data_IF_575188660607
#
_entry.id   IF_575188660607
#
_cell.length_a   1.000
_cell.length_b   1.000
_cell.length_c   1.000
_cell.angle_alpha   90.00
_cell.angle_beta   90.00
_cell.angle_gamma   90.00
#
_symmetry.space_group_name_H-M   'P 1'
#
loop_
_entity.id
_entity.type
_entity.pdbx_description
1 polymer ?
#
# COMPACT_ATOMS: atom_id res chain seq x y z
N UNK A 1 23.88 -34.49 20.32
CA UNK A 1 23.74 -32.92 20.23
C UNK A 1 22.25 -31.97 20.55
N UNK A 2 22.62 -31.45 21.53
CA UNK A 2 21.21 -30.43 21.82
C UNK A 2 21.31 -29.19 20.87
N UNK A 3 20.22 -29.05 20.20
CA UNK A 3 20.23 -27.98 19.33
C UNK A 3 20.23 -26.62 20.18
N UNK A 4 21.72 -25.75 19.77
CA UNK A 4 21.73 -24.88 20.90
C UNK A 4 21.27 -23.97 19.65
N UNK A 5 20.24 -23.69 19.11
CA UNK A 5 19.56 -22.76 18.67
C UNK A 5 18.21 -22.84 19.00
N UNK A 6 17.48 -21.37 18.59
CA UNK A 6 16.12 -21.26 19.09
C UNK A 6 15.42 -19.72 18.30
N UNK A 7 14.45 -20.15 17.49
CA UNK A 7 13.81 -19.65 16.37
C UNK A 7 12.25 -19.42 17.23
N UNK A 8 12.09 -17.92 17.15
CA UNK A 8 10.88 -17.79 17.87
C UNK A 8 10.18 -16.49 16.59
N UNK A 9 8.92 -16.42 16.39
CA UNK A 9 8.34 -15.38 15.75
C UNK A 9 7.01 -15.07 16.82
N UNK A 10 7.12 -13.50 16.89
CA UNK A 10 5.66 -12.95 17.21
C UNK A 10 5.37 -12.03 16.82
N UNK A 11 4.08 -11.34 17.10
CA UNK A 11 3.02 -10.75 15.99
C UNK A 11 2.59 -9.64 17.12
N UNK A 12 2.74 -8.10 17.17
CA UNK A 12 1.81 -7.09 17.90
C UNK A 12 1.42 -6.14 16.90
N UNK A 13 0.01 -6.50 16.88
CA UNK A 13 -0.87 -5.56 15.77
C UNK A 13 -0.08 -5.97 14.68
N UNK A 14 0.12 -5.04 13.76
CA UNK A 14 0.83 -5.60 12.00
C UNK A 14 2.35 -6.24 11.93
N UNK A 15 2.49 -5.11 13.11
CA UNK A 15 4.40 -5.82 13.14
C UNK A 15 4.53 -7.31 13.62
N UNK A 16 5.38 -8.13 12.66
CA UNK A 16 6.02 -9.47 12.96
C UNK A 16 7.58 -9.51 12.70
N UNK A 17 7.54 -10.08 13.86
CA UNK A 17 9.39 -10.13 13.93
C UNK A 17 9.88 -11.32 14.10
N UNK A 18 10.95 -12.00 13.44
CA UNK A 18 11.18 -13.06 13.69
C UNK A 18 12.42 -13.12 14.64
N UNK A 19 12.92 -13.36 15.81
CA UNK A 19 14.02 -13.57 16.62
C UNK A 19 14.66 -14.68 16.34
N UNK A 20 16.27 -15.00 15.73
CA UNK A 20 17.09 -16.28 15.83
C UNK A 20 18.38 -16.11 17.24
N UNK A 21 18.36 -17.06 17.87
CA UNK A 21 19.54 -16.79 18.97
C UNK A 21 19.98 -18.16 18.55
N UNK A 22 21.83 -17.83 18.23
CA UNK A 22 22.20 -18.98 18.34
C UNK A 22 23.16 -19.21 18.94
N UNK A 23 24.13 -20.47 19.56
CA UNK A 23 25.14 -20.74 20.24
C UNK A 23 25.09 -20.25 21.92
N UNK A 24 24.08 -20.13 22.18
CA UNK A 24 23.71 -19.84 23.48
C UNK A 24 23.37 -21.07 23.99
N UNK A 25 23.99 -21.53 25.07
CA UNK A 25 24.56 -22.44 26.15
C UNK A 25 23.26 -22.81 27.39
N UNK A 26 22.75 -21.74 27.51
CA UNK A 26 22.38 -21.98 28.73
C UNK A 26 20.63 -21.61 27.76
N UNK A 27 19.73 -22.76 28.45
CA UNK A 27 17.85 -22.60 27.91
C UNK A 27 17.06 -21.39 28.91
N UNK A 28 17.93 -20.87 29.88
CA UNK A 28 17.02 -19.72 30.28
C UNK A 28 17.38 -18.48 29.90
N UNK A 29 18.76 -18.51 29.13
CA UNK A 29 19.02 -17.02 28.55
C UNK A 29 18.88 -16.84 27.76
N UNK A 30 18.73 -17.73 26.58
CA UNK A 30 18.17 -17.86 25.33
C UNK A 30 16.65 -17.40 25.51
N UNK A 31 15.86 -17.62 25.94
CA UNK A 31 14.38 -17.41 26.40
C UNK A 31 14.74 -15.90 26.55
N UNK A 32 15.26 -15.48 27.23
CA UNK A 32 15.63 -14.03 27.89
C UNK A 32 16.06 -13.32 27.06
N UNK A 33 17.43 -13.66 26.08
CA UNK A 33 17.53 -12.69 25.12
C UNK A 33 16.50 -12.74 23.91
N UNK A 34 15.92 -13.66 23.62
CA UNK A 34 14.81 -13.68 22.46
C UNK A 34 13.60 -12.74 23.04
N UNK A 35 13.47 -12.62 24.33
CA UNK A 35 12.20 -11.42 24.69
C UNK A 35 12.79 -10.30 25.14
N UNK A 36 14.26 -10.01 25.16
CA UNK A 36 14.76 -8.35 25.24
C UNK A 36 14.58 -7.69 23.93
N UNK A 37 15.07 -9.32 22.89
CA UNK A 37 15.59 -8.75 21.62
C UNK A 37 13.66 -8.31 20.81
N UNK A 38 12.58 -8.79 21.24
CA UNK A 38 11.62 -8.86 20.89
C UNK A 38 11.06 -7.04 21.14
N UNK A 39 11.60 -7.22 22.89
CA UNK A 39 10.98 -5.85 23.31
C UNK A 39 11.57 -4.64 22.84
N UNK A 40 12.80 -4.61 22.48
CA UNK A 40 13.66 -3.98 21.94
C UNK A 40 12.78 -3.29 20.67
N UNK A 41 12.70 -4.60 19.49
CA UNK A 41 12.12 -4.60 18.66
C UNK A 41 11.15 -4.22 18.13
N UNK A 42 10.35 -4.16 19.00
CA UNK A 42 8.62 -3.75 19.06
C UNK A 42 8.35 -2.25 19.35
N UNK A 43 9.31 -1.90 20.50
CA UNK A 43 9.71 -0.74 20.79
C UNK A 43 10.04 0.49 19.78
N UNK A 44 11.42 -0.09 19.00
CA UNK A 44 12.40 0.53 18.05
C UNK A 44 11.44 0.85 16.66
N UNK A 45 10.79 -0.20 16.16
CA UNK A 45 9.79 -0.46 15.14
C UNK A 45 8.73 -0.67 14.63
N UNK A 46 8.25 -0.61 13.66
CA UNK A 46 6.36 -0.18 13.50
C UNK A 46 6.54 -0.71 11.56
N UNK A 47 5.34 -1.85 11.94
CA UNK A 47 4.72 -1.30 10.52
C UNK A 47 3.69 -0.19 10.07
N UNK A 48 3.64 0.99 9.73
CA UNK A 48 3.43 1.99 9.10
C UNK A 48 2.13 1.42 7.97
N UNK A 49 0.29 0.99 7.92
CA UNK A 49 -0.27 0.85 6.60
C UNK A 49 -0.20 2.28 6.38
N UNK A 50 0.73 2.65 4.81
CA UNK A 50 -0.13 4.04 3.97
C UNK A 50 -0.74 3.83 2.95
N UNK A 51 -1.06 2.63 2.70
CA UNK A 51 -2.44 2.78 2.17
C UNK A 51 -3.12 1.53 2.27
N UNK A 52 -4.39 1.47 2.29
CA UNK A 52 -5.49 0.56 2.90
C UNK A 52 -6.51 -0.20 1.40
N UNK A 53 -6.12 -1.42 1.26
CA UNK A 53 -7.52 -2.17 0.53
C UNK A 53 -8.12 -1.44 0.34
N UNK A 54 -8.70 -0.59 -0.99
CA UNK A 54 -10.66 -0.25 -1.22
C UNK A 54 -10.46 1.07 -0.85
N UNK A 55 -9.57 1.42 -0.16
CA UNK A 55 -9.50 3.07 0.38
C UNK A 55 -9.69 3.73 -1.08
N UNK A 56 -10.30 5.24 -1.19
CA UNK A 56 -9.75 5.76 -2.55
C UNK A 56 -8.72 6.99 -1.98
N UNK A 57 -7.94 6.80 -2.85
CA UNK A 57 -6.84 8.17 -3.02
C UNK A 57 -6.96 8.95 -2.67
N UNK A 58 -7.77 9.50 -3.20
CA UNK A 58 -8.26 10.92 -3.37
C UNK A 58 -7.56 11.34 -4.91
N UNK A 59 -7.72 10.39 -5.74
CA UNK A 59 -7.21 10.95 -7.43
C UNK A 59 -8.32 10.55 -8.02
N UNK A 60 -7.98 11.24 -9.33
CA UNK A 60 -8.95 10.96 -10.28
C UNK A 60 -8.37 11.12 -11.68
N UNK A 61 -8.46 10.04 -12.63
CA UNK A 61 -8.05 10.17 -14.10
C UNK A 61 -9.49 10.18 -14.80
N UNK A 62 -8.74 10.75 -15.87
CA UNK A 62 -10.04 11.54 -16.85
C UNK A 62 -10.32 10.51 -17.92
N UNK A 63 -11.77 10.58 -17.78
CA UNK A 63 -12.40 9.55 -19.03
C UNK A 63 -12.50 10.40 -20.30
N UNK A 64 -12.30 10.19 -21.15
CA UNK A 64 -12.66 10.07 -22.90
C UNK A 64 -13.67 9.66 -23.37
N UNK A 65 -15.01 10.28 -23.97
CA UNK A 65 -15.73 9.78 -24.87
C UNK A 65 -16.60 8.91 -23.49
N UNK A 66 -16.76 8.89 -22.16
CA UNK A 66 -17.43 8.51 -21.07
C UNK A 66 -18.72 9.11 -20.66
N UNK A 67 -19.54 8.63 -20.30
CA UNK A 67 -20.71 9.42 -19.51
C UNK A 67 -20.33 10.39 -18.63
N UNK A 68 -19.54 9.73 -17.39
CA UNK A 68 -18.61 10.80 -16.22
C UNK A 68 -16.75 11.29 -17.17
N UNK A 69 -16.70 12.11 -16.30
CA UNK A 69 -15.76 12.53 -17.60
C UNK A 69 -14.43 12.33 -16.20
N UNK A 70 -14.41 11.85 -15.37
CA UNK A 70 -13.45 11.42 -14.31
C UNK A 70 -13.96 10.05 -13.56
N UNK A 71 -12.84 9.16 -13.13
CA UNK A 71 -13.06 8.10 -12.14
C UNK A 71 -12.44 8.30 -11.32
N UNK A 72 -12.62 7.73 -9.76
CA UNK A 72 -12.17 7.57 -8.74
C UNK A 72 -10.70 6.46 -8.96
N UNK A 73 -9.63 6.53 -8.21
CA UNK A 73 -8.86 5.77 -8.10
C UNK A 73 -8.68 5.01 -6.94
N UNK A 74 -8.62 3.94 -6.58
CA UNK A 74 -8.13 2.54 -5.24
C UNK A 74 -7.57 1.75 -5.82
N UNK A 75 -6.61 1.29 -4.48
CA UNK A 75 -6.02 -0.26 -4.73
C UNK A 75 -6.03 -1.30 -4.01
N UNK A 76 -5.70 -2.25 -4.68
CA UNK A 76 -6.73 -3.31 -3.91
C UNK A 76 -5.99 -3.98 -3.01
N UNK A 77 -4.77 -3.38 -3.13
CA UNK A 77 -3.58 -4.17 -1.73
C UNK A 77 -3.15 -2.88 -0.73
N UNK A 78 -3.03 -3.79 0.56
CA UNK A 78 -2.92 -3.03 1.55
C UNK A 78 -1.23 -2.72 1.53
N UNK A 79 -0.48 -1.92 1.60
CA UNK A 79 1.31 -1.45 1.59
C UNK A 79 1.12 -0.72 2.95
N UNK A 80 1.75 -1.80 3.98
CA UNK A 80 2.51 -1.72 5.16
C UNK A 80 3.89 -1.01 4.68
N UNK A 81 4.80 -0.05 5.58
CA UNK A 81 5.86 -0.06 5.42
C UNK A 81 6.70 -0.30 6.72
N UNK A 82 7.99 -0.64 6.84
CA UNK A 82 8.42 -1.42 8.06
C UNK A 82 9.16 0.15 8.39
N UNK A 83 9.20 0.99 9.31
CA UNK A 83 9.94 2.02 9.84
C UNK A 83 10.59 2.10 11.11
N UNK A 84 11.71 3.25 11.30
CA UNK A 84 11.60 3.13 12.78
C UNK A 84 10.72 4.39 13.52
N UNK A 85 9.91 3.75 14.84
CA UNK A 85 9.70 4.89 15.44
C UNK A 85 9.93 6.50 16.06
N UNK A 86 11.11 6.53 16.30
CA UNK A 86 11.87 7.16 16.44
C UNK A 86 12.99 7.40 15.28
N UNK A 87 12.62 7.99 14.14
CA UNK A 87 13.80 7.84 13.50
C UNK A 87 13.21 8.90 11.95
N UNK A 88 13.79 9.76 11.13
CA UNK A 88 13.80 10.50 10.08
C UNK A 88 13.74 9.70 9.55
N UNK A 89 12.82 8.62 9.20
CA UNK A 89 12.41 7.31 7.58
C UNK A 89 11.51 8.56 6.94
N UNK A 90 12.42 8.99 5.71
CA UNK A 90 11.00 9.51 5.18
C UNK A 90 10.38 8.80 4.28
N UNK A 91 9.04 8.57 4.52
CA UNK A 91 8.28 7.68 2.87
C UNK A 91 7.28 8.28 2.43
N UNK A 92 7.09 8.29 1.29
CA UNK A 92 6.72 9.12 0.34
C UNK A 92 5.60 8.52 -0.49
N UNK A 93 4.26 8.69 -0.97
CA UNK A 93 4.11 7.96 -2.08
C UNK A 93 3.88 8.70 -3.08
N UNK A 94 4.64 8.25 -4.53
CA UNK A 94 4.35 9.10 -5.67
C UNK A 94 3.44 8.40 -6.80
N UNK A 95 3.01 8.99 -7.08
CA UNK A 95 1.59 8.35 -7.91
C UNK A 95 1.82 8.43 -8.93
N UNK A 96 2.12 7.49 -10.13
CA UNK A 96 1.68 7.86 -11.40
C UNK A 96 0.89 7.33 -12.20
N UNK A 97 -0.23 8.05 -12.73
CA UNK A 97 -1.91 8.15 -13.17
C UNK A 97 -1.18 8.09 -14.83
N UNK A 98 -1.87 7.61 -15.35
CA UNK A 98 -2.33 7.60 -16.75
C UNK A 98 -3.19 8.87 -17.15
N UNK A 99 -2.64 10.03 -18.08
CA UNK A 99 -3.35 11.23 -18.49
C UNK A 99 -4.85 11.25 -18.39
N UNK A 100 -5.50 10.05 -19.54
CA UNK A 100 -6.65 10.01 -19.73
C UNK A 100 -7.02 8.08 -20.23
N UNK A 101 -8.20 7.72 -20.28
CA UNK A 101 -8.51 6.71 -20.27
C UNK A 101 -9.69 6.54 -21.03
N UNK A 102 -9.69 5.79 -22.01
CA UNK A 102 -10.86 5.65 -23.21
C UNK A 102 -12.16 5.06 -22.50
N UNK A 103 -13.20 5.40 -22.50
CA UNK A 103 -14.28 4.97 -21.92
C UNK A 103 -15.04 3.33 -22.96
N UNK A 104 -15.54 2.43 -22.99
CA UNK A 104 -15.85 2.02 -21.35
C UNK A 104 -14.46 1.53 -20.17
N UNK A 105 -14.99 1.82 -19.42
CA UNK A 105 -13.89 1.75 -18.26
C UNK A 105 -14.73 0.66 -17.16
N UNK A 106 -14.10 -0.32 -16.88
CA UNK A 106 -14.55 -1.04 -16.11
C UNK A 106 -14.12 -1.34 -14.68
N UNK A 107 -14.72 -0.98 -13.59
CA UNK A 107 -14.25 -1.00 -11.97
C UNK A 107 -13.06 -2.63 -12.12
N UNK A 108 -12.29 -1.60 -11.26
CA UNK A 108 -10.88 -3.26 -11.23
C UNK A 108 -9.57 -3.09 -12.64
N UNK A 109 -9.81 -1.81 -13.98
CA UNK A 109 -8.92 -1.65 -14.76
C UNK A 109 -7.86 -0.90 -14.17
N UNK A 110 -6.96 -1.41 -14.34
CA UNK A 110 -5.54 -0.64 -13.95
C UNK A 110 -5.57 1.39 -14.99
N UNK A 111 -5.61 1.52 -14.21
CA UNK A 111 -4.94 3.32 -14.20
C UNK A 111 -3.68 3.67 -14.08
N UNK A 112 -3.09 3.17 -13.20
CA UNK A 112 -1.62 3.90 -13.00
C UNK A 112 -1.32 3.02 -11.93
N UNK A 113 -0.03 3.35 -11.27
CA UNK A 113 0.74 2.59 -10.25
C UNK A 113 1.39 3.47 -8.80
N UNK A 114 1.38 3.30 -7.68
CA UNK A 114 1.52 4.05 -6.94
C UNK A 114 3.27 3.64 -5.85
N UNK A 115 4.05 4.36 -6.36
CA UNK A 115 5.19 4.14 -5.61
C UNK A 115 6.00 4.59 -4.24
N UNK A 116 6.10 3.53 -3.80
CA UNK A 116 6.37 3.73 -2.22
C UNK A 116 7.70 4.22 -2.20
N UNK A 117 8.04 5.11 -1.50
CA UNK A 117 9.73 5.80 -1.85
C UNK A 117 9.70 6.06 -0.32
N UNK A 118 10.87 5.25 -0.06
CA UNK A 118 11.37 5.83 1.36
C UNK A 118 12.79 5.88 1.76
N UNK A 119 13.30 6.82 1.91
CA UNK A 119 14.90 7.66 1.80
C UNK A 119 15.11 7.85 0.40
N UNK A 120 14.38 8.19 -0.58
CA UNK A 120 14.68 8.31 -1.77
C UNK A 120 14.62 6.91 -2.69
N UNK A 121 14.27 5.67 -1.76
CA UNK A 121 14.27 4.27 -2.63
C UNK A 121 12.85 3.86 -2.76
N UNK A 122 12.93 3.30 -3.99
CA UNK A 122 11.48 2.83 -4.48
C UNK A 122 11.23 1.27 -3.02
N UNK A 123 10.12 0.89 -2.17
CA UNK A 123 10.74 -0.11 -1.59
C UNK A 123 9.14 -1.06 -2.09
N UNK A 124 8.26 -0.57 -2.71
CA UNK A 124 7.24 -0.76 -3.39
C UNK A 124 6.39 -0.30 -4.46
N UNK A 125 5.95 -0.81 -5.22
CA UNK A 125 5.33 -0.64 -6.62
C UNK A 125 3.60 -1.11 -6.27
N UNK A 126 2.69 -0.80 -6.68
CA UNK A 126 0.84 -0.91 -6.35
C UNK A 126 0.42 -0.47 -7.22
N UNK A 127 -0.91 -1.20 -8.26
CA UNK A 127 -1.08 -0.84 -9.15
C UNK A 127 -2.51 -0.34 -8.49
N UNK A 128 -2.70 0.51 -9.03
CA UNK A 128 -3.94 1.81 -8.99
C UNK A 128 -5.01 1.43 -10.15
N UNK A 129 -6.38 0.99 -9.60
CA UNK A 129 -7.41 0.82 -10.49
C UNK A 129 -8.53 2.05 -10.33
N UNK A 130 -9.29 1.38 -11.63
CA UNK A 130 -10.81 2.46 -11.21
C UNK A 130 -11.62 2.23 -10.41
N UNK A 131 -12.21 2.99 -9.67
CA UNK A 131 -13.54 2.27 -8.18
C UNK A 131 -14.93 2.72 -9.17
N UNK A 132 -14.81 2.91 -10.42
CA UNK A 132 -16.23 2.77 -11.00
C UNK A 132 -16.08 2.70 -12.03
N UNK A 133 -17.61 2.05 -12.77
CA UNK A 133 -17.64 1.70 -14.13
C UNK A 133 -18.11 2.84 -14.72
N UNK A 134 -17.18 3.41 -15.98
CA UNK A 134 -18.16 4.32 -16.76
C UNK A 134 -18.26 4.14 -18.01
N UNK A 135 -19.34 3.60 -18.55
CA UNK A 135 -19.81 3.68 -19.60
C UNK A 135 -19.14 4.70 -20.86
N UNK A 136 -19.89 4.37 -22.39
CA UNK A 136 -19.53 5.11 -23.51
C UNK A 136 -20.57 6.35 -23.48
N UNK A 137 -20.03 7.78 -23.84
CA UNK A 137 -20.96 8.87 -23.57
C UNK A 137 -21.90 8.07 -25.48
N UNK A 138 -23.37 7.91 -25.36
CA UNK A 138 -24.13 8.00 -26.53
C UNK A 138 -24.21 9.25 -27.11
N UNK A 139 -24.44 9.76 -28.49
CA UNK A 139 -25.01 11.08 -29.31
C UNK A 139 -25.48 11.51 -28.38
N UNK A 140 -26.37 10.93 -27.72
CA UNK A 140 -27.65 11.99 -27.34
C UNK A 140 -27.19 12.55 -26.05
N UNK A 141 -26.29 11.68 -25.08
CA UNK A 141 -25.96 12.30 -23.57
C UNK A 141 -24.65 13.30 -24.39
N UNK A 142 -24.15 13.29 -25.85
CA UNK A 142 -23.18 14.08 -25.88
C UNK A 142 -23.76 15.92 -26.48
N UNK A 143 -24.93 15.33 -26.94
CA UNK A 143 -26.00 16.74 -27.13
C UNK A 143 -26.58 17.78 -25.61
N UNK A 144 -26.70 16.49 -24.98
CA UNK A 144 -27.55 17.12 -23.79
C UNK A 144 -26.35 17.85 -23.11
N UNK A 145 -25.05 17.70 -23.09
CA UNK A 145 -24.39 18.51 -22.37
C UNK A 145 -23.74 19.13 -23.23
N UNK A 146 -23.83 19.11 -24.18
CA UNK A 146 -23.69 20.67 -25.03
C UNK A 146 -24.63 22.17 -24.73
N UNK A 147 -25.71 21.19 -24.65
CA UNK A 147 -26.80 21.99 -24.08
C UNK A 147 -27.29 22.68 -22.96
N UNK A 148 -26.80 21.72 -21.63
CA UNK A 148 -26.77 22.18 -20.46
C UNK A 148 -25.63 23.41 -19.79
N UNK A 149 -24.56 23.43 -20.87
CA UNK A 149 -23.30 24.21 -20.88
C UNK A 149 -23.58 25.54 -21.61
N UNK A 150 -24.63 25.78 -21.80
CA UNK A 150 -25.27 27.19 -22.19
C UNK A 150 -26.61 27.98 -21.94
#
# INVERSE_FOLDING_TARGET
>A
RRQRQMCIRDRRGDTRIIATVIGEQNGKQRFKDVSDLFNYSFKAYENEVVVRKGENIGKTVKVEKGKQSEVEVYTDENVAVFKKRAGDDNVEIVYELVGSVKAPVKRGDVVGNAKIVKNGVVIKTVELKAADNVDKENFFDAIRRILSNW
#
